data_IF_089891584136
#
_entry.id   IF_089891584136
#
_cell.length_a   1.000
_cell.length_b   1.000
_cell.length_c   1.000
_cell.angle_alpha   90.00
_cell.angle_beta   90.00
_cell.angle_gamma   90.00
#
_symmetry.space_group_name_H-M   'P 1'
#
loop_
_entity.id
_entity.type
_entity.pdbx_description
1 polymer ?
#
# COMPACT_ATOMS: atom_id res chain seq x y z
N UNK A 1 -17.40 -11.48 -4.55
CA UNK A 1 -16.82 -10.14 -4.50
C UNK A 1 -16.15 -10.20 -3.04
N UNK A 2 -14.59 -9.29 -3.68
CA UNK A 2 -13.58 -9.53 -3.18
C UNK A 2 -13.38 -8.37 -1.87
N UNK A 3 -12.55 -8.40 -1.07
CA UNK A 3 -12.57 -6.84 0.09
C UNK A 3 -12.49 -5.61 -0.52
N UNK A 4 -11.91 -5.76 -1.84
CA UNK A 4 -11.18 -4.75 -2.54
C UNK A 4 -12.56 -4.20 -2.68
N UNK A 5 -13.52 -4.39 -3.47
CA UNK A 5 -15.05 -4.33 -4.21
C UNK A 5 -15.95 -3.98 -2.94
N UNK A 6 -15.69 -4.48 -2.07
CA UNK A 6 -16.60 -3.98 -0.80
C UNK A 6 -15.79 -2.47 0.10
N UNK A 7 -14.55 -2.05 -0.26
CA UNK A 7 -13.88 -1.47 0.24
C UNK A 7 -13.84 0.06 -0.95
N UNK A 8 -14.24 -0.03 -1.92
CA UNK A 8 -14.24 0.63 -3.13
C UNK A 8 -14.56 2.16 -3.15
N UNK A 9 -15.63 2.20 -2.44
CA UNK A 9 -15.71 3.19 -1.83
C UNK A 9 -15.32 4.13 -0.95
N UNK A 10 -14.42 3.78 0.01
CA UNK A 10 -13.90 4.43 0.86
C UNK A 10 -12.51 4.50 0.02
N UNK A 11 -11.78 3.22 -0.99
CA UNK A 11 -11.04 3.55 -1.84
C UNK A 11 -11.13 5.37 -2.55
N UNK A 12 -12.29 5.42 -3.06
CA UNK A 12 -12.20 6.80 -3.75
C UNK A 12 -12.36 7.79 -3.25
N UNK A 13 -12.85 7.62 -1.97
CA UNK A 13 -13.17 8.98 -0.89
C UNK A 13 -11.81 9.04 -0.33
N UNK A 14 -10.77 8.31 -0.28
CA UNK A 14 -9.50 8.42 0.08
C UNK A 14 -8.77 9.13 -1.21
N UNK A 15 -8.57 8.50 -1.71
CA UNK A 15 -8.01 8.93 -3.44
C UNK A 15 -8.25 10.53 -3.68
N UNK A 16 -9.55 10.98 -3.55
CA UNK A 16 -9.98 12.29 -3.63
C UNK A 16 -8.97 12.98 -2.53
N UNK A 17 -9.54 12.85 -1.50
CA UNK A 17 -8.46 13.31 0.05
C UNK A 17 -7.05 13.83 -0.32
N UNK A 18 -6.29 12.35 -1.36
CA UNK A 18 -5.02 12.21 -0.82
C UNK A 18 -4.70 13.25 -2.37
N UNK A 19 -5.54 13.19 -3.37
CA UNK A 19 -4.75 13.81 -4.68
C UNK A 19 -4.91 15.81 -3.99
N UNK A 20 -6.32 16.40 -3.00
CA UNK A 20 -6.37 17.34 -2.41
C UNK A 20 -5.19 17.97 -1.57
N UNK A 21 -5.25 16.66 -0.50
CA UNK A 21 -4.71 17.53 0.83
C UNK A 21 -3.39 17.23 0.85
N UNK A 22 -2.88 16.12 0.63
CA UNK A 22 -2.03 15.34 0.68
C UNK A 22 -0.85 15.36 -0.55
N UNK A 23 -1.11 15.96 -1.50
CA UNK A 23 -0.03 15.99 -2.66
C UNK A 23 0.10 17.49 -2.67
N UNK A 24 1.36 17.90 -3.19
CA UNK A 24 2.85 17.14 -3.81
C UNK A 24 3.28 16.25 -2.45
N UNK A 25 3.81 15.01 -2.23
CA UNK A 25 4.40 14.28 -1.16
C UNK A 25 5.96 14.49 -2.23
N UNK A 26 6.69 15.04 -1.59
CA UNK A 26 8.28 15.19 -1.94
C UNK A 26 8.05 15.05 -3.66
N UNK A 27 8.41 14.67 -4.49
CA UNK A 27 8.72 14.61 -5.75
C UNK A 27 7.58 14.18 -6.52
N UNK A 28 6.60 13.48 -6.07
CA UNK A 28 5.41 12.49 -6.42
C UNK A 28 4.41 13.90 -6.29
N UNK A 29 4.06 14.59 -7.63
CA UNK A 29 3.03 15.46 -7.74
C UNK A 29 1.44 14.15 -8.47
N UNK A 30 0.48 15.17 -8.49
CA UNK A 30 -1.04 14.67 -8.86
C UNK A 30 -1.30 13.24 -9.85
N UNK A 31 0.00 13.81 -10.83
CA UNK A 31 -0.20 13.07 -12.16
C UNK A 31 0.91 11.87 -12.34
N UNK A 32 2.00 11.68 -11.37
CA UNK A 32 2.81 11.20 -11.25
C UNK A 32 2.24 9.78 -10.30
N UNK A 33 1.49 10.37 -8.64
CA UNK A 33 0.68 9.40 -8.24
C UNK A 33 -0.15 8.83 -8.79
N UNK A 34 -1.05 9.40 -9.72
CA UNK A 34 -2.33 8.62 -10.51
C UNK A 34 -1.67 7.00 -11.19
N UNK A 35 -0.36 7.58 -12.10
CA UNK A 35 0.37 6.40 -12.62
C UNK A 35 1.14 5.37 -11.65
N UNK A 36 1.47 5.85 -10.20
CA UNK A 36 2.21 5.23 -9.43
C UNK A 36 0.92 4.15 -8.96
N UNK A 37 -0.26 4.69 -8.47
CA UNK A 37 -1.26 4.38 -7.83
C UNK A 37 -1.98 3.05 -8.68
N UNK A 38 -1.98 3.32 -9.92
CA UNK A 38 -2.61 2.42 -10.70
C UNK A 38 -1.84 1.25 -10.96
N UNK A 39 -0.14 1.10 -10.72
CA UNK A 39 0.65 0.12 -11.27
C UNK A 39 0.50 -0.40 -9.52
N UNK A 40 0.08 0.35 -8.43
CA UNK A 40 0.62 -0.41 -7.14
C UNK A 40 -0.44 -1.62 -6.85
N UNK A 41 0.10 -2.58 -6.85
CA UNK A 41 -0.95 -3.58 -6.18
C UNK A 41 -1.26 -3.76 -4.33
N UNK A 42 -2.39 -3.13 -3.94
CA UNK A 42 -2.64 -3.16 -2.53
C UNK A 42 -3.50 -4.65 -1.88
N UNK A 43 -2.95 -5.10 -0.66
CA UNK A 43 -2.81 -6.29 -0.46
C UNK A 43 -3.19 -6.49 1.56
N UNK A 44 -4.05 -7.31 1.71
CA UNK A 44 -3.95 -7.29 3.45
C UNK A 44 -2.49 -7.66 4.03
N UNK A 45 -2.37 -7.58 5.06
CA UNK A 45 -1.13 -8.06 5.76
C UNK A 45 -1.61 -8.29 7.00
N UNK A 46 -1.52 -9.27 7.70
CA UNK A 46 -1.63 -9.22 9.34
C UNK A 46 -0.21 -9.49 10.32
N UNK A 47 -0.51 -8.11 10.83
CA UNK A 47 1.07 -7.62 11.29
C UNK A 47 0.75 -7.40 13.25
N UNK A 48 1.17 -8.50 13.75
CA UNK A 48 1.40 -8.48 15.13
C UNK A 48 -0.39 -8.65 15.92
N UNK A 49 -0.99 -9.43 14.89
CA UNK A 49 -2.41 -10.25 15.13
C UNK A 49 -3.23 -8.69 14.89
N UNK A 50 -2.99 -7.79 14.08
CA UNK A 50 -3.52 -6.74 13.26
C UNK A 50 -3.55 -6.93 11.81
N UNK A 51 -4.82 -6.46 11.29
CA UNK A 51 -5.00 -6.45 9.88
C UNK A 51 -4.17 -5.08 9.23
N UNK A 52 -3.86 -4.56 8.35
CA UNK A 52 -3.28 -3.52 7.82
C UNK A 52 -3.46 -3.76 6.38
N UNK A 53 -4.42 -2.76 5.51
CA UNK A 53 -3.86 -2.30 4.28
C UNK A 53 -2.10 -2.22 3.82
N UNK A 54 -1.57 -2.68 2.79
CA UNK A 54 0.10 -2.56 2.57
C UNK A 54 -0.22 -2.44 0.98
N UNK A 55 0.88 -1.54 0.27
CA UNK A 55 1.47 -1.47 -0.83
C UNK A 55 2.08 -2.76 -1.24
N UNK A 56 2.26 -3.26 -2.41
CA UNK A 56 2.92 -4.44 -3.20
C UNK A 56 3.57 -3.48 -3.93
N UNK A 57 5.10 -2.99 -3.56
CA UNK A 57 5.98 -2.08 -4.11
C UNK A 57 7.09 -2.88 -4.97
N UNK A 58 7.16 -3.95 -5.00
CA UNK A 58 7.59 -4.94 -6.29
C UNK A 58 8.11 -4.12 -7.91
N UNK A 59 6.31 -3.52 -7.81
CA UNK A 59 6.36 -3.37 -9.23
C UNK A 59 6.68 -1.70 -9.82
N UNK A 60 7.27 -1.27 -8.37
CA UNK A 60 7.39 0.32 -8.43
C UNK A 60 8.77 0.53 -9.30
N UNK A 61 9.49 -0.50 -8.96
CA UNK A 61 11.18 0.13 -9.90
C UNK A 61 10.37 0.11 -11.35
N UNK A 62 9.86 -0.39 -12.28
CA UNK A 62 9.04 -0.04 -13.57
C UNK A 62 8.48 1.00 -13.90
N UNK A 63 7.11 1.04 -13.10
CA UNK A 63 6.86 2.60 -13.15
C UNK A 63 7.61 3.72 -12.67
N UNK A 64 8.65 3.97 -11.80
CA UNK A 64 9.49 5.22 -11.69
C UNK A 64 10.56 5.67 -13.25
N UNK A 65 10.82 4.27 -13.41
CA UNK A 65 11.93 4.37 -14.64
C UNK A 65 11.05 4.71 -15.88
N UNK A 66 9.71 4.43 -16.14
CA UNK A 66 8.57 5.13 -17.08
C UNK A 66 8.56 6.26 -16.68
N UNK A 67 8.17 6.78 -15.62
CA UNK A 67 8.18 8.25 -15.03
C UNK A 67 9.54 8.61 -15.58
N UNK A 68 10.97 8.87 -14.89
CA UNK A 68 11.88 9.35 -15.76
C UNK A 68 12.18 8.85 -17.02
N UNK A 69 11.61 8.12 -17.85
CA UNK A 69 11.91 8.22 -19.38
C UNK A 69 10.97 9.64 -20.34
N UNK A 70 9.59 9.79 -19.33
CA UNK A 70 8.99 10.77 -19.47
C UNK A 70 9.43 12.04 -19.43
N UNK A 71 10.33 11.93 -18.49
CA UNK A 71 11.13 13.89 -17.55
C UNK A 71 10.44 13.83 -16.44
N UNK A 72 9.79 12.72 -15.69
CA UNK A 72 9.61 12.96 -14.54
C UNK A 72 10.18 12.55 -13.15
N UNK A 73 11.31 13.20 -12.75
CA UNK A 73 12.03 12.76 -11.84
C UNK A 73 11.00 12.52 -10.66
N UNK A 74 10.85 10.96 -10.18
CA UNK A 74 10.39 10.78 -9.02
C UNK A 74 11.27 9.69 -7.59
N UNK A 75 11.58 10.05 -6.90
CA UNK A 75 12.46 9.37 -6.01
C UNK A 75 11.72 7.89 -5.86
N UNK A 76 11.95 7.08 -5.56
CA UNK A 76 11.64 5.78 -4.90
C UNK A 76 11.30 5.75 -3.30
N UNK A 77 11.95 6.98 -2.96
CA UNK A 77 11.58 6.96 -1.39
C UNK A 77 10.22 7.94 -1.14
N UNK A 78 10.07 8.58 -1.75
CA UNK A 78 8.53 9.10 -2.12
C UNK A 78 7.35 8.52 -2.17
N UNK A 79 7.83 8.25 -3.92
CA UNK A 79 7.10 6.94 -4.26
C UNK A 79 6.54 6.24 -3.76
N UNK A 80 7.20 5.05 -2.25
CA UNK A 80 7.04 4.23 -1.50
C UNK A 80 6.56 5.01 -0.12
N UNK A 81 6.85 6.40 -0.06
CA UNK A 81 5.69 7.30 0.71
C UNK A 81 4.41 7.34 0.84
N UNK A 82 3.98 7.85 -0.37
CA UNK A 82 3.03 8.59 -1.11
C UNK A 82 1.65 6.91 -1.01
N UNK A 83 2.20 5.94 -1.66
CA UNK A 83 1.49 4.43 -1.64
C UNK A 83 1.01 3.98 0.22
N UNK A 84 2.26 4.06 0.77
CA UNK A 84 2.25 3.86 2.37
C UNK A 84 1.25 4.77 2.82
N UNK A 85 0.86 6.03 2.43
CA UNK A 85 0.50 7.22 3.18
C UNK A 85 -1.23 7.00 2.57
N UNK A 86 -1.24 6.63 1.68
CA UNK A 86 -2.48 6.08 1.07
C UNK A 86 -3.03 4.95 1.56
N UNK A 87 -2.33 3.79 1.29
CA UNK A 87 -2.76 2.96 1.98
C UNK A 87 -3.62 2.95 3.45
N UNK A 88 -2.66 3.63 4.26
CA UNK A 88 -3.39 4.11 6.02
C UNK A 88 -4.34 5.10 5.47
N UNK A 89 -5.10 6.14 4.83
CA UNK A 89 -5.74 6.96 4.74
C UNK A 89 -7.17 6.17 4.35
N UNK A 90 -7.13 4.87 2.90
CA UNK A 90 -7.94 3.83 2.82
C UNK A 90 -8.48 3.03 4.09
N UNK A 91 -7.52 2.46 5.04
CA UNK A 91 -7.76 1.92 5.82
C UNK A 91 -8.44 3.06 7.07
N UNK A 92 -8.17 4.06 7.56
CA UNK A 92 -8.37 4.78 7.97
C UNK A 92 -10.41 4.80 7.88
N UNK A 93 -10.15 5.51 6.45
CA UNK A 93 -11.47 5.83 6.24
C UNK A 93 -12.56 4.13 6.39
N UNK A 94 -11.81 3.27 5.78
CA UNK A 94 -12.93 2.10 6.26
C UNK A 94 -12.97 1.62 7.76
N UNK A 95 -12.03 2.20 8.52
CA UNK A 95 -12.42 1.90 9.64
C UNK A 95 -13.40 3.26 10.30
N UNK A 96 -13.28 4.22 9.90
CA UNK A 96 -14.54 5.30 10.52
C UNK A 96 -15.93 4.99 10.06
N UNK A 97 -15.81 4.26 9.02
CA UNK A 97 -17.16 4.19 8.30
C UNK A 97 -17.67 2.71 8.71
N UNK A 98 -17.03 2.02 9.80
CA UNK A 98 -17.50 0.49 9.98
C UNK A 98 -17.10 -0.84 9.07
N UNK A 99 -16.68 -0.34 7.58
CA UNK A 99 -16.64 -1.32 6.52
C UNK A 99 -15.29 -2.32 6.89
N UNK A 100 -14.34 -1.62 7.45
CA UNK A 100 -13.22 -2.76 7.69
C UNK A 100 -13.63 -4.15 8.67
N UNK A 101 -14.05 -4.11 9.75
CA UNK A 101 -14.33 -5.52 10.09
C UNK A 101 -15.15 -6.33 9.15
N UNK A 102 -15.90 -6.15 8.16
CA UNK A 102 -16.44 -6.87 7.36
C UNK A 102 -15.32 -7.06 6.40
N UNK A 103 -14.61 -6.40 5.75
CA UNK A 103 -13.88 -6.48 4.41
C UNK A 103 -12.73 -7.39 5.34
N UNK A 104 -12.19 -7.71 6.38
CA UNK A 104 -10.64 -8.58 6.81
C UNK A 104 -11.84 -9.93 6.73
N UNK A 105 -13.23 -10.16 7.44
CA UNK A 105 -13.72 -11.31 7.39
C UNK A 105 -13.71 -12.02 6.34
N UNK A 106 -14.32 -11.28 5.00
CA UNK A 106 -14.37 -11.38 3.97
C UNK A 106 -12.86 -11.89 2.96
N UNK A 107 -12.01 -11.11 3.36
CA UNK A 107 -10.93 -12.14 3.38
C UNK A 107 -9.57 -12.94 3.70
N UNK A 108 -10.04 -13.34 5.51
CA UNK A 108 -9.95 -14.43 6.08
C UNK A 108 -10.58 -15.47 5.93
N UNK A 109 -12.11 -15.49 4.92
CA UNK A 109 -12.48 -16.56 4.44
C UNK A 109 -12.11 -16.86 3.15
N UNK A 110 -11.65 -15.58 2.38
CA UNK A 110 -11.04 -15.97 1.16
C UNK A 110 -9.29 -16.55 1.02
N UNK A 111 -8.74 -16.67 2.19
CA UNK A 111 -7.64 -16.74 2.46
C UNK A 111 -6.51 -15.72 1.80
N UNK A 112 -7.11 -14.06 1.77
CA UNK A 112 -6.73 -13.24 1.10
C UNK A 112 -5.30 -13.07 1.88
N UNK A 113 -5.48 -13.22 3.35
CA UNK A 113 -4.61 -12.25 3.91
C UNK A 113 -3.40 -12.70 3.89
N UNK A 114 -2.23 -12.34 3.40
CA UNK A 114 -0.98 -12.26 3.88
C UNK A 114 -0.11 -12.26 5.14
N UNK A 115 0.48 -13.67 5.75
CA UNK A 115 0.74 -13.46 6.64
C UNK A 115 2.57 -12.99 6.54
N UNK A 116 3.03 -12.07 7.11
CA UNK A 116 4.73 -11.90 6.48
C UNK A 116 5.27 -13.08 7.22
N UNK A 117 5.60 -14.37 5.97
CA UNK A 117 6.91 -14.95 6.53
C UNK A 117 7.86 -14.43 7.83
N UNK A 118 7.77 -15.50 8.75
CA UNK A 118 8.66 -15.14 10.22
C UNK A 118 10.39 -14.77 9.48
N UNK A 119 10.87 -13.65 9.07
CA UNK A 119 12.11 -12.61 8.99
C UNK A 119 12.66 -13.69 9.76
N UNK A 120 13.87 -14.96 9.19
CA UNK A 120 14.89 -15.81 9.46
C UNK A 120 15.76 -15.20 10.63
N UNK A 121 15.20 -15.56 11.48
CA UNK A 121 16.64 -15.12 12.85
C UNK A 121 17.49 -15.37 12.23
N UNK A 122 18.46 -14.51 11.78
CA UNK A 122 20.17 -14.11 11.54
C UNK A 122 20.23 -15.57 13.16
N UNK A 123 20.90 -16.80 12.25
CA UNK A 123 21.64 -17.48 13.46
C UNK A 123 22.86 -17.45 13.36
N UNK A 124 23.65 -15.90 14.25
CA UNK A 124 24.86 -15.29 14.55
C UNK A 124 25.39 -16.98 15.43
N UNK A 125 26.19 -17.60 14.07
CA UNK A 125 27.12 -18.59 14.49
C UNK A 125 28.21 -17.72 14.87
N UNK A 126 28.71 -18.37 15.90
CA UNK A 126 30.23 -17.84 16.58
C UNK A 126 30.82 -18.81 16.27
N UNK A 127 31.67 -18.50 14.85
CA UNK A 127 32.73 -19.27 15.17
C UNK A 127 33.83 -19.44 15.63
N UNK A 128 34.32 -20.40 17.05
CA UNK A 128 35.02 -20.40 17.40
C UNK A 128 36.09 -21.35 16.91
N UNK A 129 37.46 -20.83 17.21
CA UNK A 129 38.75 -21.44 16.93
C UNK A 129 39.50 -21.34 15.63
#
# INVERSE_FOLDING_TARGET
MGWKEHLRREFFEADREFVEEHLPLGSVDQAAFGLIADATRYVLVEEEGEVHIRPDVAALSEVLRSLAQGGRGVSRKDAEAAVQKFAALWEAKARARGTWEEAVRMARESGEIQTPSPKPRRRFWPWRR
#
